data_IF_670285807177
#
_entry.id   IF_670285807177
#
_cell.length_a   1.000
_cell.length_b   1.000
_cell.length_c   1.000
_cell.angle_alpha   90.00
_cell.angle_beta   90.00
_cell.angle_gamma   90.00
#
_symmetry.space_group_name_H-M   'P 1'
#
loop_
_entity.id
_entity.type
_entity.pdbx_description
1 polymer ?
2 non-polymer ?
3 non-polymer ?
4 water ?
#
# COMPACT_ATOMS: atom_id res chain seq x y z
N UNK A 2 -39.03 -12.05 10.09
CA UNK A 2 -37.79 -11.26 9.89
C UNK A 2 -36.57 -12.14 10.13
N UNK A 3 -35.47 -11.52 10.53
CA UNK A 3 -34.23 -12.23 10.81
C UNK A 3 -33.53 -11.55 11.98
N UNK A 4 -32.65 -12.28 12.65
CA UNK A 4 -31.92 -11.72 13.79
C UNK A 4 -30.99 -10.61 13.34
N UNK A 5 -31.07 -9.47 14.02
CA UNK A 5 -30.21 -8.34 13.68
C UNK A 5 -28.89 -8.42 14.43
N UNK A 6 -27.80 -8.14 13.72
CA UNK A 6 -26.47 -8.17 14.31
C UNK A 6 -26.24 -6.87 15.07
N UNK A 7 -25.32 -6.89 16.06
CA UNK A 7 -25.10 -5.63 16.77
C UNK A 7 -24.67 -4.54 15.79
N UNK A 8 -25.18 -3.32 16.00
CA UNK A 8 -24.89 -2.18 15.14
C UNK A 8 -24.29 -1.04 15.96
N UNK A 9 -23.14 -0.54 15.52
CA UNK A 9 -22.48 0.56 16.24
C UNK A 9 -23.36 1.80 16.19
N UNK A 10 -23.26 2.61 17.24
CA UNK A 10 -24.04 3.85 17.36
C UNK A 10 -23.74 4.86 16.24
N UNK A 11 -24.53 5.92 16.20
CA UNK A 11 -24.35 6.95 15.19
C UNK A 11 -24.82 6.48 13.82
N UNK A 12 -24.21 7.01 12.77
CA UNK A 12 -24.57 6.62 11.42
C UNK A 12 -25.94 7.13 11.01
N UNK A 13 -26.18 8.41 11.29
CA UNK A 13 -27.46 9.01 10.95
C UNK A 13 -27.35 9.99 9.80
N UNK A 14 -26.19 10.02 9.14
CA UNK A 14 -25.99 10.92 8.02
C UNK A 14 -26.63 10.35 6.75
N UNK A 15 -26.69 11.15 5.69
CA UNK A 15 -27.31 10.72 4.44
C UNK A 15 -27.01 9.28 4.04
N UNK A 16 -25.75 8.89 4.12
CA UNK A 16 -25.38 7.53 3.74
C UNK A 16 -24.97 6.68 4.94
N UNK A 17 -25.73 6.81 6.03
CA UNK A 17 -25.45 6.04 7.23
C UNK A 17 -24.14 6.42 7.90
N UNK A 18 -23.23 5.44 7.96
CA UNK A 18 -21.92 5.65 8.58
C UNK A 18 -20.87 6.01 7.53
N UNK A 19 -21.26 6.03 6.26
CA UNK A 19 -20.31 6.36 5.20
C UNK A 19 -19.61 7.68 5.47
N UNK A 20 -20.39 8.72 5.75
CA UNK A 20 -19.81 10.04 6.04
C UNK A 20 -18.72 9.96 7.12
N UNK A 21 -19.01 9.26 8.22
CA UNK A 21 -18.03 9.13 9.30
C UNK A 21 -16.86 8.25 8.87
N UNK A 22 -17.13 7.23 8.08
CA UNK A 22 -16.04 6.36 7.64
C UNK A 22 -15.03 7.17 6.84
N UNK A 23 -15.51 8.19 6.15
CA UNK A 23 -14.64 9.04 5.35
C UNK A 23 -13.81 10.00 6.20
N UNK A 24 -14.45 10.63 7.18
CA UNK A 24 -13.77 11.60 8.03
C UNK A 24 -12.90 10.97 9.14
N UNK A 25 -13.31 9.82 9.66
CA UNK A 25 -12.54 9.16 10.71
C UNK A 25 -12.86 7.67 10.78
N UNK A 26 -12.42 6.91 9.77
CA UNK A 26 -12.65 5.46 9.69
C UNK A 26 -12.13 4.65 10.87
N UNK A 27 -10.94 5.00 11.36
CA UNK A 27 -10.38 4.26 12.47
C UNK A 27 -11.21 4.47 13.74
N UNK A 28 -11.63 5.71 13.97
CA UNK A 28 -12.45 5.99 15.14
C UNK A 28 -13.75 5.20 15.08
N UNK A 29 -14.33 5.11 13.89
CA UNK A 29 -15.56 4.37 13.69
C UNK A 29 -15.37 2.86 13.89
N UNK A 30 -14.33 2.31 13.29
CA UNK A 30 -14.08 0.88 13.43
C UNK A 30 -13.77 0.51 14.88
N UNK A 31 -13.09 1.42 15.57
CA UNK A 31 -12.75 1.17 16.98
C UNK A 31 -14.02 1.20 17.82
N UNK A 32 -14.93 2.12 17.50
CA UNK A 32 -16.17 2.21 18.26
C UNK A 32 -17.02 0.97 18.03
N UNK A 33 -16.95 0.41 16.83
CA UNK A 33 -17.71 -0.79 16.53
C UNK A 33 -17.24 -1.88 17.49
N UNK A 34 -15.93 -2.05 17.61
CA UNK A 34 -15.40 -3.07 18.50
C UNK A 34 -15.69 -2.77 19.97
N UNK A 35 -15.55 -1.50 20.38
CA UNK A 35 -15.81 -1.12 21.76
C UNK A 35 -17.27 -1.37 22.17
N UNK A 36 -18.19 -1.09 21.24
CA UNK A 36 -19.61 -1.25 21.52
C UNK A 36 -20.19 -2.64 21.20
N UNK A 37 -19.74 -3.23 20.10
CA UNK A 37 -20.28 -4.53 19.66
C UNK A 37 -19.47 -5.76 20.01
N UNK A 38 -18.16 -5.64 20.07
CA UNK A 38 -17.33 -6.78 20.37
C UNK A 38 -16.64 -7.27 19.11
N UNK A 39 -16.27 -8.55 19.08
CA UNK A 39 -15.59 -9.13 17.92
C UNK A 39 -16.40 -9.09 16.63
N UNK A 40 -17.71 -8.92 16.73
CA UNK A 40 -18.56 -8.86 15.55
C UNK A 40 -19.56 -7.73 15.64
N UNK A 41 -19.36 -6.68 14.84
CA UNK A 41 -20.25 -5.54 14.86
C UNK A 41 -20.47 -5.04 13.45
N UNK A 42 -21.45 -4.18 13.27
CA UNK A 42 -21.73 -3.67 11.92
C UNK A 42 -21.92 -2.16 11.87
N UNK A 43 -21.74 -1.63 10.67
CA UNK A 43 -21.96 -0.21 10.40
C UNK A 43 -22.49 -0.15 8.97
N UNK A 44 -23.23 0.91 8.66
CA UNK A 44 -23.84 1.05 7.36
C UNK A 44 -23.02 1.93 6.41
N UNK A 45 -22.67 1.35 5.27
CA UNK A 45 -21.90 2.08 4.26
C UNK A 45 -22.88 2.26 3.10
N UNK A 46 -23.66 3.33 3.17
CA UNK A 46 -24.65 3.61 2.14
C UNK A 46 -25.70 2.49 2.18
N UNK A 47 -25.86 1.79 1.05
CA UNK A 47 -26.84 0.71 0.99
C UNK A 47 -26.31 -0.65 1.38
N UNK A 48 -25.05 -0.72 1.79
CA UNK A 48 -24.43 -1.99 2.18
C UNK A 48 -24.16 -2.07 3.67
N UNK A 49 -24.34 -3.27 4.24
CA UNK A 49 -24.04 -3.46 5.65
C UNK A 49 -22.66 -4.10 5.76
N UNK A 50 -21.80 -3.51 6.57
CA UNK A 50 -20.46 -4.06 6.75
C UNK A 50 -20.38 -4.80 8.07
N UNK A 51 -20.03 -6.08 8.01
CA UNK A 51 -19.88 -6.89 9.22
C UNK A 51 -18.39 -6.80 9.56
N UNK A 52 -18.04 -5.94 10.51
CA UNK A 52 -16.65 -5.75 10.90
C UNK A 52 -16.24 -6.76 11.95
N UNK A 53 -15.21 -7.53 11.62
CA UNK A 53 -14.70 -8.54 12.53
C UNK A 53 -13.39 -8.08 13.15
N UNK A 54 -13.18 -8.45 14.42
CA UNK A 54 -11.97 -8.08 15.12
C UNK A 54 -11.65 -9.15 16.17
N UNK A 55 -10.39 -9.24 16.58
CA UNK A 55 -10.00 -10.24 17.54
C UNK A 55 -9.54 -11.49 16.82
N UNK A 56 -8.67 -12.26 17.47
CA UNK A 56 -8.12 -13.46 16.87
C UNK A 56 -9.11 -14.44 16.25
N UNK A 57 -10.13 -14.85 17.01
CA UNK A 57 -11.07 -15.81 16.48
C UNK A 57 -11.82 -15.37 15.23
N UNK A 58 -12.39 -14.17 15.27
CA UNK A 58 -13.14 -13.66 14.12
C UNK A 58 -12.20 -13.44 12.93
N UNK A 59 -11.01 -12.93 13.21
CA UNK A 59 -10.03 -12.70 12.16
C UNK A 59 -9.60 -14.01 11.51
N UNK A 60 -9.48 -15.07 12.32
CA UNK A 60 -9.06 -16.37 11.78
C UNK A 60 -10.10 -16.81 10.75
N UNK A 61 -11.36 -16.73 11.13
CA UNK A 61 -12.45 -17.11 10.23
C UNK A 61 -12.34 -16.32 8.94
N UNK A 62 -12.11 -15.02 9.07
CA UNK A 62 -11.99 -14.12 7.93
C UNK A 62 -10.86 -14.51 6.99
N UNK A 63 -9.67 -14.72 7.54
CA UNK A 63 -8.49 -15.05 6.76
C UNK A 63 -8.37 -16.48 6.24
N UNK A 64 -9.10 -17.41 6.83
CA UNK A 64 -9.03 -18.80 6.39
C UNK A 64 -10.20 -19.20 5.49
N UNK A 65 -11.19 -18.32 5.37
CA UNK A 65 -12.35 -18.61 4.55
C UNK A 65 -11.96 -18.77 3.07
N UNK A 66 -12.62 -19.70 2.40
CA UNK A 66 -12.33 -19.95 0.99
C UNK A 66 -12.79 -18.81 0.09
N UNK A 67 -12.13 -18.67 -1.04
CA UNK A 67 -12.45 -17.62 -2.02
C UNK A 67 -13.92 -17.76 -2.43
N UNK A 68 -14.50 -18.91 -2.10
CA UNK A 68 -15.90 -19.20 -2.43
C UNK A 68 -16.85 -18.76 -1.32
N UNK A 69 -16.32 -18.59 -0.12
CA UNK A 69 -17.12 -18.18 1.03
C UNK A 69 -17.19 -16.67 1.09
N UNK A 70 -16.01 -16.05 1.13
CA UNK A 70 -15.90 -14.59 1.16
C UNK A 70 -15.17 -14.20 -0.13
N UNK A 71 -15.87 -13.50 -1.01
CA UNK A 71 -15.29 -13.09 -2.29
C UNK A 71 -14.58 -11.75 -2.18
N UNK A 72 -13.33 -11.71 -2.63
CA UNK A 72 -12.55 -10.47 -2.58
C UNK A 72 -12.90 -9.65 -3.82
N UNK A 73 -13.51 -10.31 -4.80
CA UNK A 73 -13.91 -9.65 -6.03
C UNK A 73 -15.20 -8.88 -5.79
N UNK A 74 -15.29 -7.69 -6.39
CA UNK A 74 -16.45 -6.84 -6.24
C UNK A 74 -16.53 -6.26 -4.84
N UNK A 75 -15.47 -6.46 -4.06
CA UNK A 75 -15.43 -5.94 -2.69
C UNK A 75 -14.90 -4.52 -2.70
N UNK A 76 -14.13 -4.19 -3.73
CA UNK A 76 -13.53 -2.88 -3.88
C UNK A 76 -13.97 -2.26 -5.20
N UNK A 77 -15.25 -1.83 -5.27
CA UNK A 77 -15.84 -1.22 -6.46
C UNK A 77 -15.09 -0.01 -7.03
N UNK A 78 -14.33 0.69 -6.20
CA UNK A 78 -13.61 1.86 -6.68
C UNK A 78 -12.43 1.51 -7.60
N UNK A 79 -12.06 0.23 -7.68
CA UNK A 79 -10.95 -0.20 -8.52
C UNK A 79 -11.31 -0.37 -9.99
N UNK A 80 -12.55 -0.73 -10.28
CA UNK A 80 -12.98 -0.95 -11.66
C UNK A 80 -12.64 0.22 -12.60
N UNK A 81 -13.05 1.45 -12.24
CA UNK A 81 -12.74 2.58 -13.11
C UNK A 81 -11.24 2.84 -13.23
N UNK A 82 -10.50 2.49 -12.18
CA UNK A 82 -9.06 2.70 -12.18
C UNK A 82 -8.35 1.78 -13.16
N UNK A 83 -8.66 0.48 -13.11
CA UNK A 83 -8.01 -0.47 -14.00
C UNK A 83 -8.54 -0.35 -15.43
N UNK A 84 -9.83 -0.10 -15.58
CA UNK A 84 -10.40 0.02 -16.92
C UNK A 84 -10.92 -1.33 -17.38
N UNK A 85 -11.65 -1.33 -18.49
CA UNK A 85 -12.23 -2.56 -19.02
C UNK A 85 -11.25 -3.31 -19.91
N UNK A 86 -10.19 -2.60 -20.33
CA UNK A 86 -9.18 -3.19 -21.19
C UNK A 86 -8.75 -4.59 -20.79
N UNK A 87 -8.42 -5.41 -21.77
CA UNK A 87 -7.99 -6.78 -21.52
C UNK A 87 -6.77 -7.15 -22.38
N UNK A 88 -5.64 -7.37 -21.73
CA UNK A 88 -4.41 -7.74 -22.44
C UNK A 88 -4.30 -9.26 -22.55
N UNK A 89 -4.21 -9.94 -21.42
CA UNK A 89 -4.10 -11.39 -21.42
C UNK A 89 -5.36 -12.02 -20.82
N UNK A 90 -6.31 -12.34 -21.69
CA UNK A 90 -7.57 -12.95 -21.28
C UNK A 90 -7.41 -14.45 -21.08
N UNK A 101 2.13 -9.96 -11.55
CA UNK A 101 2.83 -9.92 -10.28
C UNK A 101 3.74 -11.13 -10.08
N UNK A 102 3.15 -12.31 -10.18
CA UNK A 102 3.87 -13.56 -10.00
C UNK A 102 5.28 -13.57 -10.58
N UNK A 103 5.40 -13.34 -11.88
CA UNK A 103 6.69 -13.35 -12.56
C UNK A 103 7.76 -12.44 -11.95
N UNK A 104 7.48 -11.15 -11.90
CA UNK A 104 8.42 -10.17 -11.35
C UNK A 104 8.72 -10.39 -9.87
N UNK A 105 7.86 -11.13 -9.18
CA UNK A 105 8.04 -11.36 -7.75
C UNK A 105 8.72 -12.68 -7.38
N UNK A 106 9.26 -13.38 -8.37
CA UNK A 106 9.93 -14.64 -8.06
C UNK A 106 11.22 -14.35 -7.30
N UNK A 107 11.52 -15.19 -6.31
CA UNK A 107 12.72 -15.00 -5.51
C UNK A 107 14.01 -14.75 -6.28
N UNK A 108 14.23 -15.50 -7.36
CA UNK A 108 15.44 -15.36 -8.16
C UNK A 108 15.60 -13.96 -8.75
N UNK A 109 14.50 -13.23 -8.82
CA UNK A 109 14.50 -11.87 -9.36
C UNK A 109 14.77 -10.80 -8.29
N UNK A 110 14.59 -11.16 -7.03
CA UNK A 110 14.78 -10.20 -5.93
C UNK A 110 16.13 -9.48 -5.95
N UNK A 111 17.22 -10.23 -6.11
CA UNK A 111 18.55 -9.63 -6.14
C UNK A 111 18.58 -8.46 -7.13
N UNK A 112 18.13 -8.71 -8.35
CA UNK A 112 18.11 -7.68 -9.35
C UNK A 112 17.26 -6.47 -8.97
N UNK A 113 16.09 -6.72 -8.39
CA UNK A 113 15.21 -5.62 -8.01
C UNK A 113 15.86 -4.75 -6.93
N UNK A 114 16.63 -5.40 -6.04
CA UNK A 114 17.29 -4.67 -4.98
C UNK A 114 18.33 -3.71 -5.57
N UNK A 115 19.00 -4.16 -6.62
CA UNK A 115 20.01 -3.34 -7.29
C UNK A 115 19.28 -2.21 -8.02
N UNK A 116 18.14 -2.55 -8.62
CA UNK A 116 17.36 -1.55 -9.35
C UNK A 116 16.87 -0.47 -8.40
N UNK A 117 16.39 -0.89 -7.22
CA UNK A 117 15.87 0.04 -6.23
C UNK A 117 16.98 0.97 -5.73
N UNK A 118 18.15 0.41 -5.43
CA UNK A 118 19.26 1.24 -4.98
C UNK A 118 19.55 2.31 -6.03
N UNK A 119 19.54 1.90 -7.29
CA UNK A 119 19.80 2.83 -8.39
C UNK A 119 18.73 3.93 -8.44
N UNK A 120 17.47 3.54 -8.27
CA UNK A 120 16.39 4.51 -8.29
C UNK A 120 16.52 5.54 -7.18
N UNK A 121 16.90 5.08 -5.99
CA UNK A 121 17.06 5.97 -4.85
C UNK A 121 18.17 6.98 -5.10
N UNK A 122 19.34 6.48 -5.50
CA UNK A 122 20.48 7.35 -5.77
C UNK A 122 20.13 8.40 -6.82
N UNK A 123 19.35 8.00 -7.82
CA UNK A 123 18.95 8.94 -8.87
C UNK A 123 18.00 9.99 -8.31
N UNK A 124 17.15 9.57 -7.36
CA UNK A 124 16.18 10.45 -6.75
C UNK A 124 16.84 11.49 -5.83
N UNK A 125 17.91 11.10 -5.14
CA UNK A 125 18.61 12.04 -4.25
C UNK A 125 19.85 12.66 -4.90
N UNK A 126 20.06 12.36 -6.18
CA UNK A 126 21.22 12.87 -6.91
C UNK A 126 21.45 14.39 -6.84
N UNK A 127 20.37 15.16 -6.76
CA UNK A 127 20.49 16.61 -6.73
C UNK A 127 20.28 17.24 -5.35
N UNK A 128 20.23 16.43 -4.30
CA UNK A 128 20.00 16.94 -2.95
C UNK A 128 21.08 17.88 -2.42
N UNK A 129 22.32 17.66 -2.83
CA UNK A 129 23.39 18.51 -2.35
C UNK A 129 23.70 18.23 -0.89
N UNK A 130 24.34 19.18 -0.22
CA UNK A 130 24.72 19.04 1.19
C UNK A 130 23.56 19.08 2.17
N UNK A 131 22.56 19.90 1.88
CA UNK A 131 21.41 20.01 2.77
C UNK A 131 20.22 20.57 2.03
N UNK A 132 19.05 20.37 2.62
CA UNK A 132 17.81 20.85 2.04
C UNK A 132 16.63 20.24 2.75
N UNK A 133 15.46 20.32 2.12
CA UNK A 133 14.27 19.77 2.74
C UNK A 133 13.42 19.11 1.66
N UNK A 134 12.60 18.16 2.07
CA UNK A 134 11.72 17.46 1.15
C UNK A 134 10.39 17.23 1.84
N UNK A 135 9.37 16.93 1.05
CA UNK A 135 8.07 16.59 1.60
C UNK A 135 8.01 15.08 1.39
N UNK A 136 7.78 14.33 2.47
CA UNK A 136 7.74 12.87 2.40
C UNK A 136 6.77 12.27 1.38
N UNK A 137 5.58 12.86 1.25
CA UNK A 137 4.62 12.34 0.30
C UNK A 137 5.12 12.53 -1.12
N UNK A 138 5.51 13.75 -1.48
CA UNK A 138 6.03 14.03 -2.82
C UNK A 138 7.23 13.14 -3.16
N UNK A 139 8.16 13.02 -2.22
CA UNK A 139 9.37 12.23 -2.43
C UNK A 139 9.10 10.73 -2.59
N UNK A 140 8.49 10.12 -1.59
CA UNK A 140 8.24 8.68 -1.65
C UNK A 140 7.19 8.23 -2.66
N UNK A 141 6.19 9.06 -2.91
CA UNK A 141 5.17 8.69 -3.88
C UNK A 141 5.87 8.61 -5.23
N UNK A 142 6.70 9.61 -5.53
CA UNK A 142 7.42 9.62 -6.80
C UNK A 142 8.45 8.50 -6.88
N UNK A 143 9.27 8.37 -5.84
CA UNK A 143 10.29 7.32 -5.80
C UNK A 143 9.70 5.94 -6.09
N UNK A 144 8.61 5.61 -5.41
CA UNK A 144 7.99 4.31 -5.59
C UNK A 144 7.35 4.08 -6.96
N UNK A 145 7.06 5.17 -7.68
CA UNK A 145 6.52 5.03 -9.02
C UNK A 145 7.71 4.53 -9.86
N UNK A 146 8.88 5.09 -9.60
CA UNK A 146 10.09 4.70 -10.32
C UNK A 146 10.57 3.31 -9.95
N UNK A 147 10.45 2.93 -8.68
CA UNK A 147 10.87 1.60 -8.26
C UNK A 147 9.90 0.55 -8.82
N UNK A 148 8.61 0.80 -8.69
CA UNK A 148 7.58 -0.12 -9.19
C UNK A 148 7.63 -0.32 -10.70
N UNK A 149 7.70 0.77 -11.45
CA UNK A 149 7.73 0.68 -12.91
C UNK A 149 9.01 0.02 -13.41
N UNK A 150 10.14 0.35 -12.78
CA UNK A 150 11.42 -0.23 -13.18
C UNK A 150 11.48 -1.72 -12.89
N UNK A 151 11.05 -2.12 -11.69
CA UNK A 151 11.08 -3.54 -11.32
C UNK A 151 10.00 -4.40 -11.96
N UNK A 152 8.76 -3.91 -11.99
CA UNK A 152 7.64 -4.68 -12.53
C UNK A 152 7.43 -4.59 -14.04
N UNK A 153 7.79 -3.46 -14.64
CA UNK A 153 7.60 -3.29 -16.09
C UNK A 153 8.93 -3.29 -16.85
N UNK A 154 9.90 -2.56 -16.34
CA UNK A 154 11.19 -2.52 -17.01
C UNK A 154 11.92 -1.20 -16.82
N UNK A 155 13.24 -1.27 -16.76
CA UNK A 155 14.07 -0.08 -16.56
C UNK A 155 13.96 0.87 -17.74
N UNK A 156 13.92 0.33 -18.95
CA UNK A 156 13.81 1.19 -20.12
C UNK A 156 12.54 2.01 -20.07
N UNK A 157 11.44 1.39 -19.66
CA UNK A 157 10.16 2.07 -19.56
C UNK A 157 10.24 3.18 -18.51
N UNK A 158 10.80 2.87 -17.35
CA UNK A 158 10.92 3.87 -16.29
C UNK A 158 11.75 5.08 -16.73
N UNK A 159 12.79 4.82 -17.52
CA UNK A 159 13.66 5.90 -18.01
C UNK A 159 12.91 6.89 -18.89
N UNK A 160 11.73 6.49 -19.35
CA UNK A 160 10.93 7.36 -20.19
C UNK A 160 9.80 7.99 -19.38
N UNK A 161 9.83 7.76 -18.07
CA UNK A 161 8.83 8.31 -17.17
C UNK A 161 9.43 9.47 -16.39
N UNK A 162 8.59 10.40 -15.97
CA UNK A 162 9.07 11.52 -15.16
C UNK A 162 8.00 11.85 -14.13
N UNK A 163 8.14 12.99 -13.49
CA UNK A 163 7.20 13.39 -12.47
C UNK A 163 5.74 13.42 -12.89
N UNK A 164 5.49 13.58 -14.19
CA UNK A 164 4.11 13.63 -14.67
C UNK A 164 3.37 12.33 -14.37
N UNK A 165 3.99 11.21 -14.72
CA UNK A 165 3.36 9.91 -14.49
C UNK A 165 3.00 9.78 -13.01
N UNK A 166 3.91 10.23 -12.16
CA UNK A 166 3.70 10.18 -10.71
C UNK A 166 2.47 10.97 -10.28
N UNK A 167 2.40 12.23 -10.71
CA UNK A 167 1.27 13.09 -10.35
C UNK A 167 -0.07 12.51 -10.76
N UNK A 168 -0.15 12.00 -11.98
CA UNK A 168 -1.41 11.44 -12.47
C UNK A 168 -1.78 10.15 -11.74
N UNK A 169 -0.79 9.32 -11.42
CA UNK A 169 -1.05 8.08 -10.73
C UNK A 169 -1.62 8.41 -9.36
N UNK A 170 -1.12 9.49 -8.76
CA UNK A 170 -1.60 9.94 -7.46
C UNK A 170 -3.07 10.33 -7.57
N UNK A 171 -3.42 11.03 -8.66
CA UNK A 171 -4.80 11.45 -8.91
C UNK A 171 -5.69 10.20 -9.02
N UNK A 172 -5.17 9.14 -9.62
CA UNK A 172 -5.92 7.90 -9.76
C UNK A 172 -6.29 7.38 -8.37
N UNK A 173 -5.28 7.28 -7.53
CA UNK A 173 -5.45 6.80 -6.16
C UNK A 173 -6.41 7.67 -5.37
N UNK A 174 -6.39 8.98 -5.62
CA UNK A 174 -7.28 9.88 -4.91
C UNK A 174 -8.74 9.76 -5.36
N UNK A 175 -8.96 9.07 -6.48
CA UNK A 175 -10.32 8.90 -6.97
C UNK A 175 -11.00 7.68 -6.36
N UNK A 176 -10.67 7.39 -5.11
CA UNK A 176 -11.23 6.23 -4.41
C UNK A 176 -12.09 6.60 -3.20
N UNK A 177 -12.84 7.70 -3.31
CA UNK A 177 -13.71 8.14 -2.23
C UNK A 177 -14.71 7.03 -1.89
N UNK A 178 -15.02 6.87 -0.59
CA UNK A 178 -15.96 5.85 -0.13
C UNK A 178 -17.29 5.85 -0.88
N UNK A 179 -17.63 6.99 -1.48
CA UNK A 179 -18.88 7.09 -2.23
C UNK A 179 -18.90 6.07 -3.36
N UNK A 180 -17.74 5.48 -3.64
CA UNK A 180 -17.64 4.47 -4.68
C UNK A 180 -18.59 3.32 -4.37
N UNK A 181 -18.88 3.11 -3.09
CA UNK A 181 -19.79 2.04 -2.70
C UNK A 181 -21.23 2.38 -3.05
N UNK A 182 -21.47 3.62 -3.44
CA UNK A 182 -22.78 4.08 -3.86
C UNK A 182 -22.77 3.84 -5.37
N UNK A 183 -21.75 4.37 -6.02
CA UNK A 183 -21.56 4.25 -7.46
C UNK A 183 -20.18 4.84 -7.78
N UNK A 184 -19.29 4.03 -8.37
CA UNK A 184 -17.96 4.55 -8.70
C UNK A 184 -17.97 5.57 -9.83
N UNK A 185 -19.13 5.82 -10.41
CA UNK A 185 -19.23 6.79 -11.50
C UNK A 185 -20.07 8.01 -11.15
N UNK A 186 -20.30 8.22 -9.85
CA UNK A 186 -21.07 9.36 -9.40
C UNK A 186 -20.37 10.62 -9.90
N UNK A 187 -21.16 11.61 -10.36
CA UNK A 187 -20.59 12.87 -10.86
C UNK A 187 -20.03 13.79 -9.78
N UNK A 188 -18.90 13.40 -9.20
CA UNK A 188 -18.24 14.22 -8.18
C UNK A 188 -16.83 14.55 -8.63
N UNK A 189 -16.27 15.64 -8.10
CA UNK A 189 -14.93 16.09 -8.48
C UNK A 189 -13.80 15.08 -8.40
N UNK A 190 -13.69 14.36 -7.29
CA UNK A 190 -12.61 13.39 -7.15
C UNK A 190 -12.71 12.30 -8.22
N UNK A 191 -13.93 11.90 -8.57
CA UNK A 191 -14.11 10.86 -9.59
C UNK A 191 -13.82 11.42 -10.98
N UNK A 192 -14.12 12.70 -11.17
CA UNK A 192 -13.89 13.36 -12.45
C UNK A 192 -12.39 13.46 -12.69
N UNK A 193 -11.67 13.89 -11.66
CA UNK A 193 -10.23 14.02 -11.77
C UNK A 193 -9.63 12.64 -12.03
N UNK A 194 -10.21 11.62 -11.42
CA UNK A 194 -9.77 10.25 -11.57
C UNK A 194 -9.75 9.87 -13.05
N UNK A 195 -10.88 10.11 -13.72
CA UNK A 195 -11.02 9.79 -15.13
C UNK A 195 -10.09 10.61 -16.03
N UNK A 196 -9.90 11.89 -15.71
CA UNK A 196 -9.01 12.74 -16.48
C UNK A 196 -7.58 12.23 -16.34
N UNK A 197 -7.19 11.92 -15.11
CA UNK A 197 -5.85 11.43 -14.81
C UNK A 197 -5.54 10.15 -15.59
N UNK A 198 -6.50 9.23 -15.62
CA UNK A 198 -6.30 7.97 -16.34
C UNK A 198 -6.10 8.25 -17.82
N UNK A 199 -6.84 9.21 -18.36
CA UNK A 199 -6.68 9.55 -19.76
C UNK A 199 -5.32 10.20 -19.94
N UNK A 200 -4.88 10.92 -18.91
CA UNK A 200 -3.56 11.54 -18.97
C UNK A 200 -2.50 10.44 -19.03
N UNK A 201 -2.70 9.40 -18.25
CA UNK A 201 -1.78 8.26 -18.21
C UNK A 201 -1.74 7.56 -19.57
N UNK A 202 -2.90 7.34 -20.17
CA UNK A 202 -2.98 6.68 -21.47
C UNK A 202 -2.21 7.49 -22.52
N UNK A 203 -2.34 8.81 -22.45
CA UNK A 203 -1.65 9.68 -23.39
C UNK A 203 -0.13 9.55 -23.22
N UNK A 204 0.32 9.49 -21.98
CA UNK A 204 1.76 9.37 -21.71
C UNK A 204 2.32 8.08 -22.32
N UNK A 205 1.57 6.99 -22.18
CA UNK A 205 1.99 5.70 -22.72
C UNK A 205 1.95 5.73 -24.25
N UNK A 206 0.91 6.36 -24.81
CA UNK A 206 0.79 6.45 -26.25
C UNK A 206 1.99 7.22 -26.81
N UNK A 207 2.38 8.30 -26.14
CA UNK A 207 3.53 9.07 -26.59
C UNK A 207 4.77 8.19 -26.58
N UNK A 208 4.94 7.40 -25.53
CA UNK A 208 6.10 6.51 -25.43
C UNK A 208 6.10 5.47 -26.54
N UNK A 209 4.93 4.92 -26.83
CA UNK A 209 4.77 3.91 -27.88
C UNK A 209 5.18 4.49 -29.23
N UNK A 210 4.69 5.69 -29.53
CA UNK A 210 5.00 6.37 -30.78
C UNK A 210 6.50 6.65 -30.90
N UNK A 211 7.11 7.03 -29.78
CA UNK A 211 8.54 7.31 -29.79
C UNK A 211 9.32 6.05 -30.11
N UNK A 212 8.85 4.91 -29.62
CA UNK A 212 9.53 3.66 -29.87
C UNK A 212 9.33 3.16 -31.30
N UNK A 213 8.19 3.49 -31.89
CA UNK A 213 7.91 3.09 -33.27
C UNK A 213 8.88 3.82 -34.19
N UNK A 214 9.03 5.12 -33.95
CA UNK A 214 9.90 5.97 -34.74
C UNK A 214 11.37 5.57 -34.68
N UNK A 215 11.87 5.30 -33.48
CA UNK A 215 13.27 4.91 -33.31
C UNK A 215 13.38 3.69 -32.40
N UNK A 216 13.25 2.49 -32.98
CA UNK A 216 13.33 1.21 -32.25
C UNK A 216 14.68 0.95 -31.59
N UNK A 217 14.71 0.02 -30.61
CA UNK A 217 15.92 -0.36 -29.87
C UNK A 217 17.06 -0.93 -30.71
N UNK A 218 18.29 -0.67 -30.27
CA UNK A 218 19.47 -1.15 -30.98
C UNK A 218 20.14 -2.28 -30.19
N UNK A 223 15.06 -4.23 -25.12
CA UNK A 223 13.61 -4.43 -25.24
C UNK A 223 12.98 -4.81 -23.91
N UNK A 224 11.79 -4.28 -23.65
CA UNK A 224 11.08 -4.58 -22.41
C UNK A 224 9.66 -5.09 -22.69
N UNK A 225 8.86 -5.14 -21.64
CA UNK A 225 7.48 -5.59 -21.74
C UNK A 225 6.68 -4.78 -22.75
N UNK A 226 6.89 -3.46 -22.77
CA UNK A 226 6.17 -2.61 -23.71
C UNK A 226 6.53 -2.96 -25.14
N UNK A 227 7.80 -3.25 -25.39
CA UNK A 227 8.25 -3.60 -26.73
C UNK A 227 7.53 -4.87 -27.20
N UNK A 228 7.41 -5.83 -26.31
CA UNK A 228 6.74 -7.10 -26.64
C UNK A 228 5.29 -6.84 -27.03
N UNK A 229 4.58 -6.11 -26.15
CA UNK A 229 3.18 -5.79 -26.37
C UNK A 229 2.96 -4.99 -27.64
N UNK A 230 3.85 -4.03 -27.89
CA UNK A 230 3.76 -3.19 -29.09
C UNK A 230 3.86 -4.04 -30.36
N UNK A 231 4.69 -5.08 -30.31
CA UNK A 231 4.92 -5.95 -31.46
C UNK A 231 3.84 -6.99 -31.72
N UNK A 232 2.92 -7.18 -30.77
CA UNK A 232 1.87 -8.16 -30.97
C UNK A 232 0.80 -7.62 -31.90
N UNK A 233 0.44 -8.39 -32.92
CA UNK A 233 -0.56 -7.96 -33.88
C UNK A 233 -1.57 -9.04 -34.26
N UNK A 234 -2.75 -8.59 -34.68
CA UNK A 234 -3.83 -9.47 -35.09
C UNK A 234 -3.65 -9.88 -36.55
N UNK A 235 -4.62 -10.63 -37.07
CA UNK A 235 -4.59 -11.13 -38.45
C UNK A 235 -4.22 -10.03 -39.43
N UNK A 236 -5.15 -9.10 -39.62
CA UNK A 236 -4.98 -7.98 -40.54
C UNK A 236 -3.58 -7.39 -40.52
N UNK A 237 -2.88 -7.56 -39.40
CA UNK A 237 -1.53 -7.03 -39.27
C UNK A 237 -1.55 -5.79 -38.39
N UNK A 238 -2.76 -5.38 -38.02
CA UNK A 238 -2.96 -4.21 -37.17
C UNK A 238 -2.52 -4.53 -35.75
N UNK A 239 -1.96 -3.54 -35.03
CA UNK A 239 -1.51 -3.75 -33.65
C UNK A 239 -2.63 -4.34 -32.79
N UNK A 240 -2.31 -5.41 -32.08
CA UNK A 240 -3.27 -6.09 -31.22
C UNK A 240 -3.76 -5.26 -30.03
N UNK A 241 -2.84 -4.55 -29.36
CA UNK A 241 -3.21 -3.77 -28.18
C UNK A 241 -3.13 -2.26 -28.32
N UNK A 242 -4.16 -1.57 -27.84
CA UNK A 242 -4.22 -0.11 -27.88
C UNK A 242 -3.47 0.45 -26.67
N UNK A 243 -3.19 1.74 -26.70
CA UNK A 243 -2.49 2.38 -25.60
C UNK A 243 -3.34 2.27 -24.33
N UNK A 244 -4.65 2.29 -24.49
CA UNK A 244 -5.54 2.19 -23.33
C UNK A 244 -5.44 0.84 -22.66
N UNK A 245 -5.35 -0.22 -23.47
CA UNK A 245 -5.25 -1.58 -22.94
C UNK A 245 -3.93 -1.79 -22.21
N UNK A 246 -2.84 -1.37 -22.83
CA UNK A 246 -1.52 -1.51 -22.23
C UNK A 246 -1.43 -0.71 -20.93
N UNK A 247 -1.89 0.54 -21.00
CA UNK A 247 -1.87 1.41 -19.83
C UNK A 247 -2.71 0.79 -18.72
N UNK A 248 -3.86 0.25 -19.09
CA UNK A 248 -4.73 -0.37 -18.10
C UNK A 248 -3.97 -1.44 -17.34
N UNK A 249 -3.22 -2.26 -18.08
CA UNK A 249 -2.43 -3.32 -17.47
C UNK A 249 -1.31 -2.78 -16.60
N UNK A 250 -0.56 -1.82 -17.12
CA UNK A 250 0.54 -1.23 -16.35
C UNK A 250 0.01 -0.64 -15.04
N UNK A 251 -1.11 0.07 -15.11
CA UNK A 251 -1.71 0.67 -13.92
C UNK A 251 -2.01 -0.43 -12.92
N UNK A 252 -2.65 -1.49 -13.40
CA UNK A 252 -3.02 -2.62 -12.57
C UNK A 252 -1.83 -3.30 -11.92
N UNK A 253 -0.74 -3.45 -12.67
CA UNK A 253 0.47 -4.08 -12.16
C UNK A 253 1.13 -3.30 -11.01
N UNK A 254 1.07 -1.98 -11.10
CA UNK A 254 1.69 -1.12 -10.09
C UNK A 254 0.84 -0.69 -8.92
N UNK A 255 -0.47 -0.87 -8.99
CA UNK A 255 -1.33 -0.40 -7.91
C UNK A 255 -1.13 -0.99 -6.52
N UNK A 256 -1.17 -2.31 -6.40
CA UNK A 256 -1.02 -2.94 -5.09
C UNK A 256 0.25 -2.56 -4.33
N UNK A 257 1.32 -2.26 -5.05
CA UNK A 257 2.55 -1.93 -4.36
C UNK A 257 2.97 -0.48 -4.30
N UNK A 258 2.16 0.42 -4.85
CA UNK A 258 2.55 1.83 -4.83
C UNK A 258 2.21 2.59 -3.55
N UNK A 259 0.92 2.87 -3.33
CA UNK A 259 0.52 3.62 -2.15
C UNK A 259 0.96 2.92 -0.87
N UNK A 260 1.07 1.60 -0.93
CA UNK A 260 1.49 0.82 0.24
C UNK A 260 2.96 1.08 0.57
N UNK A 261 3.84 0.91 -0.41
CA UNK A 261 5.26 1.14 -0.19
C UNK A 261 5.56 2.61 0.06
N UNK A 262 4.84 3.48 -0.63
CA UNK A 262 5.03 4.91 -0.47
C UNK A 262 4.77 5.31 0.98
N UNK A 263 3.55 5.00 1.46
CA UNK A 263 3.19 5.33 2.82
C UNK A 263 4.09 4.68 3.86
N UNK A 264 4.35 3.39 3.68
CA UNK A 264 5.19 2.65 4.60
C UNK A 264 6.61 3.23 4.66
N UNK A 265 7.10 3.74 3.52
CA UNK A 265 8.45 4.32 3.52
C UNK A 265 8.44 5.61 4.34
N UNK A 266 7.40 6.43 4.13
CA UNK A 266 7.29 7.70 4.85
C UNK A 266 7.19 7.49 6.35
N UNK A 267 6.30 6.60 6.76
CA UNK A 267 6.11 6.32 8.18
C UNK A 267 7.32 5.70 8.83
N UNK A 268 8.06 4.89 8.07
CA UNK A 268 9.26 4.28 8.62
C UNK A 268 10.25 5.39 9.00
N UNK A 269 10.42 6.37 8.12
CA UNK A 269 11.33 7.48 8.38
C UNK A 269 10.78 8.35 9.51
N UNK A 270 9.48 8.59 9.50
CA UNK A 270 8.85 9.38 10.55
C UNK A 270 9.09 8.78 11.94
N UNK A 271 8.86 7.48 12.08
CA UNK A 271 9.06 6.82 13.36
C UNK A 271 10.53 6.79 13.76
N UNK A 272 11.43 6.73 12.77
CA UNK A 272 12.86 6.74 13.08
C UNK A 272 13.24 8.10 13.67
N UNK A 273 12.73 9.17 13.08
CA UNK A 273 13.02 10.52 13.54
C UNK A 273 12.34 10.79 14.89
N UNK A 274 11.16 10.20 15.09
CA UNK A 274 10.42 10.35 16.35
C UNK A 274 11.11 9.62 17.49
N UNK A 275 11.89 8.60 17.14
CA UNK A 275 12.58 7.78 18.12
C UNK A 275 14.05 7.67 17.75
N UNK A 276 14.80 8.71 18.09
CA UNK A 276 16.22 8.80 17.79
C UNK A 276 17.09 7.69 18.36
N UNK A 277 16.63 7.01 19.40
CA UNK A 277 17.41 5.93 19.96
C UNK A 277 17.36 4.73 19.03
N UNK A 278 16.20 4.50 18.42
CA UNK A 278 16.03 3.40 17.47
C UNK A 278 16.75 3.78 16.18
N UNK A 279 16.70 5.07 15.85
CA UNK A 279 17.35 5.58 14.66
C UNK A 279 18.86 5.31 14.77
N UNK A 280 19.46 5.70 15.91
CA UNK A 280 20.88 5.49 16.14
C UNK A 280 21.27 4.01 16.08
N UNK A 281 20.38 3.15 16.56
CA UNK A 281 20.64 1.70 16.53
C UNK A 281 20.72 1.24 15.09
N UNK A 282 19.75 1.66 14.28
CA UNK A 282 19.70 1.32 12.87
C UNK A 282 20.94 1.81 12.12
N UNK A 283 21.37 3.04 12.40
CA UNK A 283 22.56 3.59 11.74
C UNK A 283 23.78 2.72 12.02
N UNK A 284 24.07 2.49 13.31
CA UNK A 284 25.22 1.67 13.69
C UNK A 284 25.16 0.33 12.99
N UNK A 285 23.97 -0.27 12.97
CA UNK A 285 23.74 -1.56 12.34
C UNK A 285 24.09 -1.53 10.85
N UNK A 286 23.55 -0.54 10.15
CA UNK A 286 23.81 -0.39 8.72
C UNK A 286 25.31 -0.19 8.45
N UNK A 287 25.93 0.74 9.17
CA UNK A 287 27.35 1.01 8.99
C UNK A 287 28.16 -0.26 9.18
N UNK A 288 27.79 -1.02 10.22
CA UNK A 288 28.48 -2.27 10.55
C UNK A 288 28.28 -3.37 9.50
N UNK A 289 27.03 -3.63 9.14
CA UNK A 289 26.74 -4.67 8.15
C UNK A 289 27.43 -4.40 6.81
N UNK A 290 27.24 -3.19 6.27
CA UNK A 290 27.85 -2.86 4.99
C UNK A 290 29.38 -2.73 5.04
N UNK A 291 29.94 -2.94 6.23
CA UNK A 291 31.38 -2.88 6.36
C UNK A 291 32.00 -4.12 5.75
N UNK A 292 31.17 -5.09 5.37
CA UNK A 292 31.71 -6.31 4.74
C UNK A 292 31.93 -6.07 3.25
N UNK A 293 31.58 -4.89 2.78
CA UNK A 293 31.79 -4.55 1.38
C UNK A 293 30.82 -5.12 0.37
N UNK A 294 29.79 -5.83 0.84
CA UNK A 294 28.80 -6.38 -0.07
C UNK A 294 27.77 -5.30 -0.41
N UNK A 295 27.19 -5.41 -1.61
CA UNK A 295 26.20 -4.46 -2.12
C UNK A 295 24.82 -4.52 -1.47
N UNK A 296 24.00 -3.52 -1.77
CA UNK A 296 22.63 -3.47 -1.26
C UNK A 296 21.88 -4.70 -1.78
N UNK A 297 22.13 -5.08 -3.04
CA UNK A 297 21.45 -6.24 -3.61
C UNK A 297 21.72 -7.51 -2.82
N UNK A 298 22.75 -7.49 -1.98
CA UNK A 298 23.07 -8.65 -1.15
C UNK A 298 22.41 -8.52 0.22
N UNK A 299 22.68 -7.38 0.87
CA UNK A 299 22.16 -7.11 2.21
C UNK A 299 20.66 -6.88 2.32
N UNK A 300 20.04 -6.39 1.26
CA UNK A 300 18.60 -6.12 1.29
C UNK A 300 17.79 -7.42 1.28
N UNK A 301 18.43 -8.51 0.89
CA UNK A 301 17.77 -9.80 0.86
C UNK A 301 18.11 -10.64 2.08
N UNK A 302 18.88 -10.05 3.00
CA UNK A 302 19.29 -10.74 4.21
C UNK A 302 18.96 -9.96 5.49
N UNK A 303 19.24 -10.57 6.64
CA UNK A 303 18.94 -9.95 7.92
C UNK A 303 19.55 -8.58 8.22
N UNK A 304 18.68 -7.65 8.60
CA UNK A 304 19.04 -6.30 8.99
C UNK A 304 18.00 -6.09 10.09
N UNK A 305 18.14 -6.83 11.18
CA UNK A 305 17.26 -6.85 12.36
C UNK A 305 16.71 -5.55 12.93
N UNK A 306 17.57 -4.62 13.34
CA UNK A 306 17.10 -3.37 13.91
C UNK A 306 16.15 -2.63 12.98
N UNK A 307 16.54 -2.50 11.72
CA UNK A 307 15.70 -1.82 10.73
C UNK A 307 14.44 -2.63 10.47
N UNK A 308 14.58 -3.95 10.35
CA UNK A 308 13.41 -4.78 10.11
C UNK A 308 12.40 -4.66 11.24
N UNK A 309 12.89 -4.57 12.49
CA UNK A 309 12.00 -4.44 13.63
C UNK A 309 11.32 -3.08 13.67
N UNK A 310 12.04 -2.05 13.24
CA UNK A 310 11.47 -0.70 13.19
C UNK A 310 10.35 -0.72 12.15
N UNK A 311 10.62 -1.38 11.02
CA UNK A 311 9.64 -1.50 9.95
C UNK A 311 8.37 -2.22 10.41
N UNK A 312 8.55 -3.37 11.05
CA UNK A 312 7.42 -4.15 11.54
C UNK A 312 6.55 -3.34 12.50
N UNK A 313 7.18 -2.59 13.40
CA UNK A 313 6.42 -1.78 14.34
C UNK A 313 5.74 -0.65 13.60
N UNK A 314 6.42 -0.10 12.59
CA UNK A 314 5.85 0.97 11.80
C UNK A 314 4.59 0.45 11.11
N UNK A 315 4.66 -0.77 10.59
CA UNK A 315 3.51 -1.39 9.91
C UNK A 315 2.38 -1.73 10.89
N UNK A 316 2.72 -2.04 12.14
CA UNK A 316 1.69 -2.36 13.14
C UNK A 316 0.89 -1.10 13.47
N UNK A 317 1.61 -0.01 13.69
CA UNK A 317 0.99 1.27 14.03
C UNK A 317 0.39 1.99 12.83
N UNK A 318 1.00 1.81 11.64
CA UNK A 318 0.53 2.49 10.45
C UNK A 318 0.30 1.59 9.24
N UNK A 319 -0.63 0.62 9.35
CA UNK A 319 -0.89 -0.28 8.21
C UNK A 319 -1.53 0.51 7.06
N UNK A 320 -0.91 0.48 5.87
CA UNK A 320 -1.42 1.20 4.70
C UNK A 320 -2.84 0.84 4.30
N UNK A 321 -3.27 -0.39 4.62
CA UNK A 321 -4.64 -0.80 4.34
C UNK A 321 -5.28 -0.95 5.72
N UNK A 322 -6.15 -0.01 6.08
CA UNK A 322 -6.79 -0.04 7.40
C UNK A 322 -8.03 -0.92 7.47
N UNK A 323 -8.52 -1.35 6.31
CA UNK A 323 -9.68 -2.23 6.26
C UNK A 323 -9.57 -3.18 5.07
N UNK A 324 -9.97 -4.42 5.28
CA UNK A 324 -9.92 -5.46 4.25
C UNK A 324 -11.36 -5.92 3.99
N UNK A 325 -11.80 -5.82 2.74
CA UNK A 325 -13.17 -6.16 2.37
C UNK A 325 -13.36 -7.49 1.63
N UNK A 326 -14.53 -8.09 1.85
CA UNK A 326 -14.92 -9.35 1.23
C UNK A 326 -16.45 -9.30 1.08
N UNK A 327 -16.97 -10.08 0.14
CA UNK A 327 -18.41 -10.17 -0.06
C UNK A 327 -18.82 -11.59 0.27
N UNK A 328 -19.68 -11.76 1.27
CA UNK A 328 -20.14 -13.09 1.67
C UNK A 328 -20.90 -13.74 0.51
N UNK A 329 -20.59 -15.00 0.24
CA UNK A 329 -21.25 -15.74 -0.85
C UNK A 329 -22.15 -16.82 -0.27
N UNK A 330 -22.34 -16.77 1.04
CA UNK A 330 -23.19 -17.73 1.72
C UNK A 330 -23.46 -17.30 3.14
N UNK A 331 -24.06 -18.19 3.93
CA UNK A 331 -24.39 -17.89 5.32
C UNK A 331 -23.35 -18.55 6.22
N UNK A 332 -22.77 -17.79 7.14
CA UNK A 332 -21.78 -18.32 8.06
C UNK A 332 -22.04 -17.85 9.48
N UNK A 333 -21.57 -18.63 10.45
CA UNK A 333 -21.73 -18.28 11.86
C UNK A 333 -20.36 -17.96 12.46
N UNK A 334 -20.24 -16.79 13.05
CA UNK A 334 -18.98 -16.39 13.68
C UNK A 334 -19.27 -15.90 15.07
N UNK A 335 -18.87 -16.71 16.06
CA UNK A 335 -19.10 -16.41 17.46
C UNK A 335 -20.57 -16.15 17.77
N UNK A 336 -21.42 -17.08 17.35
CA UNK A 336 -22.85 -16.96 17.61
C UNK A 336 -23.56 -15.92 16.76
N UNK A 337 -22.85 -15.28 15.85
CA UNK A 337 -23.44 -14.27 14.97
C UNK A 337 -23.54 -14.77 13.54
N UNK A 338 -24.63 -14.40 12.88
CA UNK A 338 -24.91 -14.85 11.52
C UNK A 338 -24.54 -13.87 10.41
N UNK A 339 -23.71 -14.35 9.49
CA UNK A 339 -23.30 -13.59 8.32
C UNK A 339 -24.14 -14.13 7.19
N UNK A 340 -24.84 -13.25 6.47
CA UNK A 340 -25.70 -13.67 5.35
C UNK A 340 -25.04 -13.36 4.02
N UNK A 341 -25.30 -14.20 3.02
CA UNK A 341 -24.69 -13.96 1.71
C UNK A 341 -25.07 -12.54 1.28
N UNK A 342 -24.15 -11.86 0.60
CA UNK A 342 -24.42 -10.51 0.17
C UNK A 342 -23.84 -9.50 1.14
N UNK A 343 -23.62 -9.91 2.38
CA UNK A 343 -23.05 -9.02 3.38
C UNK A 343 -21.60 -8.68 3.02
N UNK A 344 -21.18 -7.48 3.37
CA UNK A 344 -19.79 -7.11 3.15
C UNK A 344 -19.17 -7.52 4.48
N UNK A 345 -18.10 -8.30 4.42
CA UNK A 345 -17.44 -8.75 5.64
C UNK A 345 -16.06 -8.10 5.67
N UNK A 346 -15.70 -7.51 6.81
CA UNK A 346 -14.43 -6.83 6.89
C UNK A 346 -13.60 -7.13 8.14
N UNK A 347 -12.30 -6.91 7.98
CA UNK A 347 -11.31 -7.08 9.03
C UNK A 347 -10.54 -5.78 8.99
N UNK A 348 -9.94 -5.37 10.10
CA UNK A 348 -9.21 -4.12 10.12
C UNK A 348 -7.82 -4.19 10.75
N UNK A 349 -6.77 -4.07 9.94
CA UNK A 349 -5.41 -4.11 10.48
C UNK A 349 -5.19 -2.95 11.44
N UNK A 350 -5.83 -1.82 11.12
CA UNK A 350 -5.72 -0.63 11.95
C UNK A 350 -6.13 -0.94 13.38
N UNK A 351 -7.33 -1.49 13.53
CA UNK A 351 -7.84 -1.83 14.85
C UNK A 351 -7.16 -3.05 15.48
N UNK A 352 -7.11 -4.15 14.73
CA UNK A 352 -6.53 -5.37 15.25
C UNK A 352 -5.09 -5.28 15.70
N UNK A 353 -4.28 -4.51 14.96
CA UNK A 353 -2.87 -4.34 15.29
C UNK A 353 -2.65 -3.63 16.62
N UNK A 354 -3.73 -3.08 17.21
CA UNK A 354 -3.60 -2.37 18.47
C UNK A 354 -4.42 -2.97 19.61
N UNK A 355 -4.87 -4.20 19.44
CA UNK A 355 -5.65 -4.87 20.49
C UNK A 355 -4.78 -4.90 21.75
N UNK A 356 -5.23 -4.22 22.82
CA UNK A 356 -4.53 -4.12 24.11
C UNK A 356 -3.96 -5.42 24.67
N UNK A 357 -4.76 -6.47 24.64
CA UNK A 357 -4.35 -7.77 25.16
C UNK A 357 -3.25 -8.44 24.36
N UNK A 358 -3.28 -8.26 23.05
CA UNK A 358 -2.30 -8.90 22.17
C UNK A 358 -0.98 -8.16 22.06
N UNK A 359 -1.03 -6.84 22.15
CA UNK A 359 0.16 -6.03 22.03
C UNK A 359 0.27 -5.05 23.18
N UNK A 360 1.02 -5.41 24.24
CA UNK A 360 1.21 -4.55 25.40
C UNK A 360 1.53 -3.10 25.02
N UNK A 361 0.80 -2.15 25.60
CA UNK A 361 0.99 -0.73 25.28
C UNK A 361 0.93 -0.60 23.76
N UNK A 362 -0.21 -0.96 23.17
CA UNK A 362 -0.42 -0.92 21.72
C UNK A 362 -0.17 0.41 21.01
N UNK A 363 -0.27 1.52 21.74
CA UNK A 363 -0.06 2.82 21.14
C UNK A 363 1.39 3.26 21.16
N UNK A 364 2.26 2.48 21.80
CA UNK A 364 3.67 2.84 21.86
C UNK A 364 4.53 2.15 20.80
N UNK A 365 5.51 2.88 20.29
CA UNK A 365 6.45 2.39 19.28
C UNK A 365 7.50 1.56 20.01
N UNK A 366 7.42 0.24 19.88
CA UNK A 366 8.37 -0.66 20.54
C UNK A 366 8.86 -1.76 19.59
N UNK A 367 9.88 -1.45 18.76
CA UNK A 367 10.41 -2.46 17.83
C UNK A 367 10.92 -3.72 18.52
N UNK A 368 11.21 -3.63 19.82
CA UNK A 368 11.70 -4.78 20.58
C UNK A 368 10.66 -5.90 20.64
N UNK A 369 9.39 -5.59 20.33
CA UNK A 369 8.32 -6.59 20.34
C UNK A 369 8.64 -7.74 19.41
N UNK A 370 9.37 -7.42 18.36
CA UNK A 370 9.72 -8.39 17.33
C UNK A 370 11.07 -9.05 17.51
N UNK A 371 11.74 -8.76 18.62
CA UNK A 371 13.03 -9.38 18.88
C UNK A 371 12.86 -10.87 19.14
N UNK A 372 13.91 -11.64 18.87
CA UNK A 372 13.90 -13.10 19.03
C UNK A 372 13.07 -13.71 20.14
N UNK A 373 13.27 -13.25 21.39
CA UNK A 373 12.49 -13.81 22.50
C UNK A 373 11.01 -13.40 22.56
N UNK A 374 10.67 -12.25 21.96
CA UNK A 374 9.29 -11.78 22.01
C UNK A 374 8.46 -12.12 20.77
N UNK A 375 8.94 -11.75 19.59
CA UNK A 375 8.26 -12.03 18.33
C UNK A 375 6.72 -11.89 18.41
N UNK A 376 6.24 -10.72 18.83
CA UNK A 376 4.79 -10.53 18.94
C UNK A 376 4.08 -10.62 17.59
N UNK A 377 4.83 -10.51 16.50
CA UNK A 377 4.24 -10.60 15.17
C UNK A 377 3.91 -12.07 14.86
N UNK A 378 4.83 -12.97 15.17
CA UNK A 378 4.62 -14.39 14.91
C UNK A 378 3.66 -15.03 15.91
N UNK A 379 3.65 -14.50 17.13
CA UNK A 379 2.79 -15.00 18.20
C UNK A 379 1.30 -14.70 17.96
N UNK A 380 1.02 -13.52 17.41
CA UNK A 380 -0.35 -13.13 17.13
C UNK A 380 -0.62 -13.30 15.64
N UNK A 381 -0.64 -14.55 15.20
CA UNK A 381 -0.83 -14.82 13.77
C UNK A 381 -2.12 -14.30 13.18
N UNK A 382 -3.14 -14.07 14.00
CA UNK A 382 -4.41 -13.59 13.47
C UNK A 382 -4.70 -12.13 13.77
N UNK A 383 -3.89 -11.48 14.62
CA UNK A 383 -4.11 -10.06 14.91
C UNK A 383 -2.98 -9.12 14.47
N UNK A 384 -1.78 -9.62 14.23
CA UNK A 384 -0.70 -8.75 13.72
C UNK A 384 -0.92 -8.97 12.22
N UNK A 385 -1.71 -8.10 11.61
CA UNK A 385 -2.05 -8.27 10.20
C UNK A 385 -1.80 -7.13 9.23
N UNK A 386 -0.62 -6.50 9.28
CA UNK A 386 -0.42 -5.41 8.33
C UNK A 386 -0.42 -5.93 6.89
N UNK A 387 0.05 -7.16 6.71
CA UNK A 387 0.12 -7.81 5.40
C UNK A 387 -1.06 -8.77 5.23
N UNK A 388 -2.05 -8.68 6.09
CA UNK A 388 -3.17 -9.60 6.01
C UNK A 388 -2.70 -10.93 6.55
N UNK A 389 -3.35 -12.01 6.14
CA UNK A 389 -2.99 -13.34 6.61
C UNK A 389 -3.75 -14.40 5.83
N UNK A 390 -3.45 -15.66 6.08
CA UNK A 390 -4.13 -16.74 5.40
C UNK A 390 -3.77 -16.83 3.93
N UNK A 391 -4.70 -17.30 3.13
CA UNK A 391 -4.49 -17.47 1.69
C UNK A 391 -4.17 -16.19 0.92
N UNK A 392 -4.85 -15.09 1.27
CA UNK A 392 -4.66 -13.80 0.61
C UNK A 392 -3.57 -12.90 1.19
N UNK A 393 -2.72 -13.45 2.05
CA UNK A 393 -1.65 -12.64 2.64
C UNK A 393 -0.90 -11.95 1.50
N UNK A 394 -0.53 -10.69 1.70
CA UNK A 394 0.18 -9.91 0.68
C UNK A 394 1.26 -10.71 -0.05
N UNK A 395 1.06 -10.96 -1.34
CA UNK A 395 2.04 -11.71 -2.11
C UNK A 395 3.32 -10.91 -2.33
N UNK A 396 3.22 -9.59 -2.20
CA UNK A 396 4.39 -8.76 -2.40
C UNK A 396 5.09 -8.41 -1.09
N UNK A 397 4.77 -9.15 -0.04
CA UNK A 397 5.36 -8.91 1.28
C UNK A 397 6.88 -8.95 1.28
N UNK A 398 7.47 -10.03 0.76
CA UNK A 398 8.93 -10.15 0.73
C UNK A 398 9.57 -9.02 -0.09
N UNK A 399 8.95 -8.69 -1.23
CA UNK A 399 9.45 -7.61 -2.09
C UNK A 399 9.40 -6.27 -1.35
N UNK A 400 8.28 -6.03 -0.67
CA UNK A 400 8.06 -4.79 0.07
C UNK A 400 9.07 -4.60 1.20
N UNK A 401 9.41 -5.68 1.89
CA UNK A 401 10.37 -5.63 2.98
C UNK A 401 11.77 -5.40 2.39
N UNK A 402 12.05 -6.09 1.30
CA UNK A 402 13.33 -5.93 0.61
C UNK A 402 13.49 -4.49 0.14
N UNK A 403 12.40 -3.92 -0.39
CA UNK A 403 12.44 -2.55 -0.88
C UNK A 403 12.74 -1.55 0.24
N UNK A 404 12.09 -1.74 1.39
CA UNK A 404 12.34 -0.85 2.53
C UNK A 404 13.80 -0.99 2.94
N UNK A 405 14.30 -2.22 2.98
CA UNK A 405 15.69 -2.44 3.34
C UNK A 405 16.64 -1.74 2.37
N UNK A 406 16.36 -1.86 1.07
CA UNK A 406 17.21 -1.24 0.05
C UNK A 406 17.15 0.29 0.06
N UNK A 407 15.94 0.84 0.17
CA UNK A 407 15.77 2.29 0.18
C UNK A 407 16.52 2.95 1.34
N UNK A 408 16.28 2.48 2.56
CA UNK A 408 16.94 3.06 3.71
C UNK A 408 18.42 2.71 3.86
N UNK A 409 18.86 1.60 3.27
CA UNK A 409 20.29 1.23 3.34
C UNK A 409 21.04 2.34 2.63
N UNK A 410 20.42 2.90 1.60
CA UNK A 410 21.00 3.99 0.84
C UNK A 410 20.78 5.34 1.53
N UNK A 411 19.51 5.64 1.82
CA UNK A 411 19.17 6.91 2.47
C UNK A 411 19.86 7.19 3.80
N UNK A 412 19.74 6.25 4.74
CA UNK A 412 20.33 6.43 6.07
C UNK A 412 21.86 6.46 6.10
N UNK A 413 22.51 5.92 5.07
CA UNK A 413 23.98 5.94 5.06
C UNK A 413 24.50 7.21 4.39
N UNK A 414 23.72 7.78 3.48
CA UNK A 414 24.10 8.99 2.76
C UNK A 414 23.72 10.26 3.51
N UNK A 415 22.50 10.29 4.06
CA UNK A 415 21.99 11.47 4.75
C UNK A 415 21.42 11.25 6.14
N UNK A 416 21.30 12.36 6.88
CA UNK A 416 20.71 12.38 8.21
C UNK A 416 19.39 13.11 8.05
N UNK A 417 18.35 12.68 8.75
CA UNK A 417 17.05 13.33 8.62
C UNK A 417 16.48 13.85 9.92
N UNK A 418 15.85 15.02 9.86
CA UNK A 418 15.22 15.62 11.02
C UNK A 418 13.87 16.19 10.62
N UNK A 419 12.92 16.14 11.55
CA UNK A 419 11.58 16.66 11.29
C UNK A 419 11.61 18.19 11.23
N UNK A 420 10.95 18.74 10.23
CA UNK A 420 10.90 20.19 10.05
C UNK A 420 9.60 20.77 10.58
N UNK A 421 8.79 19.93 11.21
CA UNK A 421 7.53 20.38 11.77
C UNK A 421 7.24 19.57 13.04
N UNK A 422 6.22 19.94 13.81
CA UNK A 422 5.93 19.19 15.03
C UNK A 422 5.76 17.68 14.79
N UNK A 423 6.38 16.86 15.65
CA UNK A 423 6.30 15.40 15.54
C UNK A 423 4.86 14.88 15.42
N UNK A 424 3.94 15.55 16.11
CA UNK A 424 2.54 15.16 16.10
C UNK A 424 1.81 15.58 14.84
N UNK A 425 2.40 16.49 14.05
CA UNK A 425 1.76 16.97 12.84
C UNK A 425 1.79 15.97 11.67
N UNK A 426 2.61 14.94 11.74
CA UNK A 426 2.64 13.96 10.66
C UNK A 426 1.45 13.04 10.87
N UNK A 427 0.61 12.94 9.85
CA UNK A 427 -0.60 12.12 9.93
C UNK A 427 -1.05 11.66 8.55
N UNK A 428 -2.03 10.75 8.53
CA UNK A 428 -2.56 10.24 7.29
C UNK A 428 -3.85 10.95 6.90
N UNK A 429 -4.16 10.90 5.61
CA UNK A 429 -5.39 11.47 5.10
C UNK A 429 -6.23 10.21 4.88
N UNK A 430 -7.36 10.13 5.57
CA UNK A 430 -8.21 8.96 5.43
C UNK A 430 -9.52 9.26 4.69
N UNK A 431 -9.53 10.35 3.93
CA UNK A 431 -10.74 10.72 3.19
C UNK A 431 -11.01 9.82 1.99
N UNK A 432 -10.05 8.98 1.62
CA UNK A 432 -10.22 8.07 0.49
C UNK A 432 -9.92 6.63 0.91
N UNK A 433 -10.46 5.65 0.18
CA UNK A 433 -10.22 4.25 0.51
C UNK A 433 -8.72 3.95 0.44
N UNK A 434 -8.00 4.71 -0.37
CA UNK A 434 -6.56 4.55 -0.50
C UNK A 434 -5.90 5.57 0.42
N UNK A 435 -5.44 5.11 1.58
CA UNK A 435 -4.81 6.00 2.56
C UNK A 435 -3.51 6.60 2.02
N UNK A 436 -3.38 7.92 2.16
CA UNK A 436 -2.18 8.65 1.72
C UNK A 436 -1.68 9.50 2.89
N UNK A 437 -0.38 9.73 2.93
CA UNK A 437 0.19 10.55 3.98
C UNK A 437 -0.34 11.95 3.70
N UNK A 438 -0.69 12.69 4.75
CA UNK A 438 -1.20 14.04 4.55
C UNK A 438 -0.04 15.02 4.46
N UNK A 439 -0.29 16.14 3.79
CA UNK A 439 0.73 17.17 3.64
C UNK A 439 0.32 18.40 4.45
N UNK A 440 1.29 19.21 4.90
CA UNK A 440 2.73 19.02 4.67
C UNK A 440 3.36 17.90 5.50
N UNK A 441 4.46 17.38 4.99
CA UNK A 441 5.22 16.33 5.67
C UNK A 441 6.67 16.72 5.42
N UNK A 442 7.02 17.92 5.89
CA UNK A 442 8.37 18.46 5.71
C UNK A 442 9.45 17.88 6.60
N UNK A 443 10.54 17.48 5.97
CA UNK A 443 11.68 16.89 6.65
C UNK A 443 12.98 17.52 6.14
N UNK A 444 13.91 17.74 7.06
CA UNK A 444 15.22 18.31 6.71
C UNK A 444 16.23 17.19 6.57
N UNK A 445 17.13 17.31 5.60
CA UNK A 445 18.18 16.32 5.41
C UNK A 445 19.51 17.05 5.32
N UNK A 446 20.60 16.33 5.58
CA UNK A 446 21.96 16.85 5.54
C UNK A 446 22.93 15.68 5.41
N UNK A 447 23.89 15.78 4.49
CA UNK A 447 24.87 14.71 4.28
C UNK A 447 25.56 14.26 5.56
N UNK A 448 25.75 12.94 5.69
CA UNK A 448 26.42 12.38 6.87
C UNK A 448 27.93 12.55 6.70
N UNK A 449 28.67 12.14 7.72
CA UNK A 449 30.13 12.23 7.73
C UNK A 449 30.56 13.69 7.70
N UNK A 450 30.42 14.34 6.64
X LIG B 1 -2.54 -7.88 -0.84
X LIG B 1 -0.46 -5.15 2.52
X LIG B 1 3.13 -4.09 -0.53
X LIG B 1 1.03 -6.82 -3.88
X LIG B 1 -2.31 -7.24 0.36
X LIG B 1 -3.15 -7.31 1.56
X LIG B 1 -2.56 -6.53 2.50
X LIG B 1 -1.35 -5.98 1.92
X LIG B 1 -3.04 -6.25 3.93
X LIG B 1 -4.44 -8.14 1.70
X LIG B 1 -5.72 -7.49 1.20
X LIG B 1 -6.98 -8.36 1.43
X LIG B 1 -6.83 -9.36 2.25
X LIG B 1 -8.02 -8.07 0.85
X LIG B 1 0.68 -4.62 1.99
X LIG B 1 1.59 -3.74 2.71
X LIG B 1 2.61 -3.43 1.86
X LIG B 1 2.34 -4.12 0.62
X LIG B 1 1.39 -3.30 4.15
X LIG B 1 3.84 -2.54 2.10
X LIG B 1 4.87 -3.13 3.07
X LIG B 1 2.87 -4.76 -1.71
X LIG B 1 3.75 -4.70 -2.90
X LIG B 1 3.17 -5.47 -3.85
X LIG B 1 1.93 -6.00 -3.26
X LIG B 1 5.08 -3.88 -2.93
X LIG B 1 3.60 -5.80 -5.31
X LIG B 1 5.10 -5.83 -5.62
X LIG B 1 -0.12 -7.35 -3.38
X LIG B 1 -1.05 -8.21 -4.08
X LIG B 1 -2.05 -8.52 -3.24
X LIG B 1 -1.76 -7.84 -1.99
X LIG B 1 -0.86 -8.67 -5.54
X LIG B 1 -3.27 -9.43 -3.54
X LIG B 1 -3.04 -10.87 -2.98
X LIG B 1 -4.20 -11.81 -3.26
X LIG B 1 -5.36 -11.50 -2.90
X LIG B 1 -3.89 -12.87 -3.83
X LIG B 1 -1.23 -6.44 0.61
X LIG B 1 1.16 -4.84 0.71
X LIG B 1 1.78 -5.56 -1.96
X LIG B 1 -0.58 -7.11 -2.09
X LIG B 1 0.27 -5.99 -0.70
X LIG C 1 8.87 21.13 3.18
#
# INVERSE_FOLDING_TARGET
>A
MSAVALPRVSGGHDEHGHLEEFRTDPIGLMQRVRDECGDVGTFQLAGKQVVLLSGSHANEFFFRAGDDDLDQAKAYPFMTPIFGEGVVFDASPERRKEMLHNAALRGEQMKGHAATIEDQVRRMIADWGEAGEIDLLDFFAELTIYTSSACLIGKKFRDQLDGRFAKLYHELERGTDPLAYVDPYLPIESFRRRDEARNGLVALVADIMNGRIANPPTDKSDRDMLDVLIAVKAETGTPRFSADEITGMFISMMFAGHHTSSGTASWTLIELMRHRDAYAAVIDELDELYGDGRSVSFHALRQIPQLENVLKETLRLHPPLIILMRVAKGEFEVQGHRIHEGDLVAASPAISNRIPEDFPDPHDFVPARYEQPRQEDLLNRWTWIPFGAGRHRCVGAAFAIMQIKAIFSVLLREYEFEMAQPPESYRNDHSKMVVQLAQPACVRYRRRTGVHHHH
>B hetero
1 HEM CHA CHB CHC CHD C1A C2A C3A C4A CMA CAA CBA CGA O1A O2A C1B C2B C3B C4B CMB CAB CBB C1C C2C C3C C4C CMC CAC CBC C1D C2D C3D C4D CMD CAD CBD CGD O1D O2D NA NB NC ND FE
>C hetero
1 FE2 FE
#
